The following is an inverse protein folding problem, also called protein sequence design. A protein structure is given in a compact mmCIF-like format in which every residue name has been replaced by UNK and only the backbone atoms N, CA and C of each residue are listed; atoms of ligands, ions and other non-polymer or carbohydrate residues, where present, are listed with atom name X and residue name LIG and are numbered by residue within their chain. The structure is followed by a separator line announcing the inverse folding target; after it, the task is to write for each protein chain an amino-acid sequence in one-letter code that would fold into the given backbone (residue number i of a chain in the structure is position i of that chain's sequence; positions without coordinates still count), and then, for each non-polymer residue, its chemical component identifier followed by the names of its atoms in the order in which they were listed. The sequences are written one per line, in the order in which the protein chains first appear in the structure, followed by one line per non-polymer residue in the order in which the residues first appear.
data_IF_514848332924
#
_entry.id   IF_514848332924
#
_cell.length_a   1.000
_cell.length_b   1.000
_cell.length_c   1.000
_cell.angle_alpha   90.00
_cell.angle_beta   90.00
_cell.angle_gamma   90.00
#
_symmetry.space_group_name_H-M   'P 1'
#
loop_
_entity.id
_entity.type
_entity.pdbx_description
1 polymer ?
#
# COMPACT_ATOMS: atom_id res chain seq x y z
N UNK A 1 14.26 -2.41 -23.26
CA UNK A 1 13.42 -2.55 -21.87
C UNK A 1 12.28 -1.24 -22.06
N UNK A 2 11.33 -1.72 -21.39
CA UNK A 2 10.38 -1.30 -21.16
C UNK A 2 9.97 0.22 -20.67
N UNK A 3 9.33 1.51 -21.27
CA UNK A 3 9.48 2.93 -21.11
C UNK A 3 8.69 3.05 -19.83
N UNK A 4 8.99 3.36 -18.96
CA UNK A 4 8.38 4.22 -17.91
C UNK A 4 8.30 5.75 -18.04
N UNK A 5 6.91 5.43 -18.35
CA UNK A 5 5.97 7.16 -17.76
C UNK A 5 5.87 8.21 -16.24
N UNK A 6 6.30 9.24 -16.41
CA UNK A 6 5.49 9.90 -15.19
C UNK A 6 4.76 10.85 -15.52
N UNK A 7 3.86 10.45 -14.64
CA UNK A 7 2.14 11.43 -15.32
C UNK A 7 1.40 11.77 -14.60
N UNK A 8 0.62 12.18 -14.53
CA UNK A 8 -0.23 13.14 -13.55
C UNK A 8 -2.01 13.07 -14.09
N UNK A 9 -2.72 13.00 -13.21
CA UNK A 9 -4.19 13.18 -13.45
C UNK A 9 -4.80 13.87 -12.90
N UNK A 10 -5.81 14.49 -13.22
CA UNK A 10 -6.38 15.19 -12.46
C UNK A 10 -7.68 15.18 -12.00
N UNK A 11 -8.34 14.33 -10.73
CA UNK A 11 -9.24 14.02 -9.76
C UNK A 11 -9.40 15.02 -9.36
N UNK A 12 -10.95 15.65 -9.28
CA UNK A 12 -11.73 16.45 -9.22
C UNK A 12 -10.75 17.58 -8.48
N UNK A 13 -9.49 18.04 -8.67
CA UNK A 13 -8.90 19.38 -8.78
C UNK A 13 -8.18 18.95 -8.14
N UNK A 14 -7.66 17.54 -8.04
CA UNK A 14 -5.94 17.23 -7.02
C UNK A 14 -5.47 16.44 -8.20
N UNK A 15 -4.31 16.92 -8.42
CA UNK A 15 -3.06 16.31 -9.72
C UNK A 15 -2.18 14.64 -8.73
N UNK A 16 -2.91 13.81 -8.90
CA UNK A 16 -2.61 12.56 -8.73
C UNK A 16 -1.46 11.94 -9.51
N UNK A 17 -0.45 12.13 -8.94
CA UNK A 17 1.22 11.79 -10.00
C UNK A 17 1.04 10.40 -9.90
N UNK A 18 1.20 9.21 -11.20
CA UNK A 18 1.36 7.83 -11.21
C UNK A 18 2.69 7.78 -12.41
N UNK A 19 3.00 6.57 -12.09
CA UNK A 19 4.16 5.77 -13.13
C UNK A 19 3.16 5.02 -14.03
N UNK A 20 3.55 4.66 -15.16
CA UNK A 20 2.68 3.74 -16.26
C UNK A 20 3.69 3.42 -16.65
N UNK A 21 3.40 1.91 -17.41
CA UNK A 21 4.58 1.38 -18.35
C UNK A 21 3.85 0.43 -18.90
N UNK A 22 4.02 -0.42 -19.81
CA UNK A 22 3.36 -1.53 -20.29
C UNK A 22 2.61 -1.35 -21.45
N UNK A 23 2.32 -2.69 -22.20
CA UNK A 23 1.16 -2.27 -23.30
C UNK A 23 -0.41 -1.97 -22.59
N UNK A 24 -1.36 -1.12 -23.09
CA UNK A 24 -2.21 -0.55 -22.24
C UNK A 24 -3.29 -1.54 -22.51
N UNK A 25 -2.90 -2.70 -23.72
CA UNK A 25 -4.13 -3.61 -24.53
C UNK A 25 -3.77 -4.61 -23.39
N UNK A 26 -2.50 -4.85 -22.32
CA UNK A 26 -2.52 -5.95 -22.10
C UNK A 26 -3.20 -6.15 -20.25
N UNK A 27 -3.43 -7.02 -19.68
CA UNK A 27 -4.07 -7.11 -18.18
C UNK A 27 -3.38 -6.06 -17.22
N UNK A 28 -4.50 -5.09 -16.28
CA UNK A 28 -4.03 -4.23 -16.35
C UNK A 28 -3.91 -4.58 -14.85
N UNK A 29 -2.63 -4.27 -14.23
CA UNK A 29 -2.11 -3.83 -12.75
C UNK A 29 -2.00 -2.26 -11.81
N UNK A 30 -2.74 -2.57 -11.06
CA UNK A 30 -2.70 -0.90 -10.17
C UNK A 30 -1.67 -1.66 -9.15
N UNK A 31 -0.99 -0.70 -8.73
CA UNK A 31 0.07 -0.58 -7.70
C UNK A 31 -0.61 0.28 -6.56
N UNK A 32 -0.93 0.07 -5.38
CA UNK A 32 -1.36 0.60 -4.65
C UNK A 32 -0.23 0.67 -3.22
N UNK A 33 0.78 1.65 -2.77
CA UNK A 33 1.85 2.02 -1.95
C UNK A 33 1.40 2.30 -0.60
N UNK A 34 1.96 2.61 0.51
CA UNK A 34 1.65 3.05 1.70
C UNK A 34 2.85 3.79 2.43
N UNK A 35 2.80 3.87 3.70
CA UNK A 35 3.18 4.92 4.89
C UNK A 35 4.94 4.08 4.67
N UNK A 36 5.87 5.04 4.33
CA UNK A 36 5.88 6.44 4.28
C UNK A 36 5.98 6.49 3.16
N UNK A 37 5.95 5.56 2.13
CA UNK A 37 6.64 5.52 0.81
C UNK A 37 5.82 6.11 -0.53
N UNK A 38 5.86 5.94 -1.80
CA UNK A 38 5.33 6.22 -2.54
C UNK A 38 5.56 5.24 -3.62
N UNK A 39 4.88 5.65 -4.80
CA UNK A 39 5.08 4.73 -6.00
C UNK A 39 6.45 4.59 -6.29
N UNK A 40 7.52 5.13 -5.69
CA UNK A 40 8.65 5.07 -5.80
C UNK A 40 9.18 3.30 -5.51
N UNK A 41 8.71 3.15 -4.61
CA UNK A 41 8.62 1.94 -3.98
C UNK A 41 8.69 0.62 -5.13
N UNK A 42 7.88 0.98 -6.30
CA UNK A 42 7.65 -0.11 -7.58
C UNK A 42 8.67 0.26 -8.88
N UNK A 43 9.84 0.84 -8.19
CA UNK A 43 10.73 1.09 -9.27
C UNK A 43 11.45 0.43 -9.98
N UNK A 44 11.72 -0.90 -8.98
CA UNK A 44 12.41 -1.96 -9.79
C UNK A 44 11.56 -2.85 -9.61
N UNK A 45 10.15 -3.30 -9.15
CA UNK A 45 8.63 -4.16 -10.26
C UNK A 45 8.15 -3.76 -10.88
N UNK A 46 8.06 -2.63 -11.50
CA UNK A 46 7.76 -1.72 -13.11
C UNK A 46 8.35 -2.61 -14.00
N UNK A 47 9.44 -2.46 -13.87
CA UNK A 47 10.48 -2.72 -15.16
C UNK A 47 10.27 -4.39 -15.16
N UNK A 48 9.79 -5.14 -14.26
CA UNK A 48 10.01 -6.70 -14.54
C UNK A 48 8.67 -7.15 -14.83
N UNK A 49 7.81 -6.14 -15.26
CA UNK A 49 6.01 -6.64 -14.85
C UNK A 49 5.85 -6.22 -16.57
N UNK A 50 5.94 -5.10 -16.92
CA UNK A 50 5.79 -3.96 -17.94
C UNK A 50 5.78 -4.97 -19.77
N UNK A 51 6.37 -5.69 -19.49
CA UNK A 51 6.64 -6.14 -21.23
C UNK A 51 5.06 -7.60 -21.39
N UNK A 52 4.55 -7.34 -20.26
CA UNK A 52 3.41 -8.24 -20.32
C UNK A 52 1.60 -7.63 -19.72
N UNK A 53 2.49 -6.34 -18.72
CA UNK A 53 0.94 -6.12 -18.39
C UNK A 53 1.02 -4.53 -18.58
N UNK A 54 0.18 -4.02 -18.53
CA UNK A 54 -0.70 -2.59 -18.44
C UNK A 54 0.09 -2.09 -16.62
N UNK A 55 0.94 -1.66 -16.09
CA UNK A 55 1.21 -0.93 -14.96
C UNK A 55 1.34 -0.27 -14.67
N UNK A 56 -0.02 0.66 -13.47
CA UNK A 56 0.25 2.07 -13.04
C UNK A 56 -0.13 1.92 -11.93
N UNK A 57 0.77 2.71 -11.22
CA UNK A 57 1.33 2.93 -9.70
C UNK A 57 1.28 4.45 -9.34
N UNK A 58 0.01 4.80 -8.93
CA UNK A 58 -0.38 6.22 -8.39
C UNK A 58 0.25 6.45 -7.02
N UNK A 59 0.84 7.76 -7.10
CA UNK A 59 0.92 8.28 -5.28
C UNK A 59 -0.61 9.05 -4.64
N UNK A 60 -0.70 7.92 -3.44
CA UNK A 60 -1.69 8.44 -2.89
C UNK A 60 -1.73 9.93 -2.58
N UNK A 61 -3.00 11.11 -1.99
CA UNK A 61 -2.99 11.74 -1.69
C UNK A 61 -2.55 12.36 -0.97
N UNK A 62 -1.51 13.43 -0.59
CA UNK A 62 -0.64 13.52 0.87
C UNK A 62 0.44 13.32 0.38
N UNK A 63 1.01 11.90 -0.42
CA UNK A 63 2.27 11.02 -0.33
C UNK A 63 2.42 11.67 -2.03
N UNK A 64 4.56 11.19 -1.90
CA UNK A 64 5.31 11.40 -3.23
C UNK A 64 4.59 12.67 -3.68
N UNK A 65 4.78 12.75 -5.22
CA UNK A 65 4.31 13.98 -5.76
C UNK A 65 3.29 14.21 -6.29
N UNK A 66 1.78 13.59 -5.92
CA UNK A 66 0.73 13.89 -5.69
C UNK A 66 0.49 14.76 -4.96
N UNK A 67 -0.60 16.20 -4.88
CA UNK A 67 -1.24 16.93 -4.09
C UNK A 67 -0.95 16.92 -2.67
N UNK A 68 -0.92 17.40 -1.93
CA UNK A 68 -0.80 17.23 -0.41
C UNK A 68 -1.84 18.63 -0.49
N UNK A 69 -3.43 18.83 -0.55
CA UNK A 69 -4.23 19.84 0.07
C UNK A 69 -4.00 19.51 1.46
N UNK A 70 -4.12 21.21 2.13
CA UNK A 70 -4.60 21.79 3.32
C UNK A 70 -5.69 20.79 3.93
N UNK A 71 -5.49 20.25 5.38
CA UNK A 71 -5.73 19.88 6.23
C UNK A 71 -7.99 19.97 6.10
N UNK A 72 -7.80 21.15 5.88
CA UNK A 72 -9.25 22.15 5.83
C UNK A 72 -9.79 21.76 4.49
N UNK A 73 -9.43 21.60 3.33
CA UNK A 73 -9.70 21.54 1.76
C UNK A 73 -9.87 19.75 1.20
N UNK A 74 -9.24 18.97 2.56
CA UNK A 74 -9.25 17.32 2.26
C UNK A 74 -9.09 16.74 3.84
N UNK A 75 -10.32 16.00 4.14
CA UNK A 75 -9.99 15.62 5.30
C UNK A 75 -9.01 14.67 4.80
N UNK A 76 -8.05 14.30 5.43
CA UNK A 76 -7.35 12.99 5.33
C UNK A 76 -7.64 11.47 6.26
N UNK A 77 -8.58 10.79 5.06
CA UNK A 77 -9.01 9.48 5.83
C UNK A 77 -8.74 8.85 4.85
N UNK A 78 -8.84 7.14 4.94
CA UNK A 78 -8.99 6.12 4.15
C UNK A 78 -10.01 5.80 2.82
N UNK A 79 -11.35 6.54 4.09
CA UNK A 79 -12.77 6.82 2.86
C UNK A 79 -12.47 7.33 1.30
N UNK A 80 -11.76 8.86 2.05
CA UNK A 80 -11.61 9.83 0.81
C UNK A 80 -10.32 9.37 -0.19
N UNK A 81 -9.19 8.62 0.18
CA UNK A 81 -7.86 8.58 -0.09
C UNK A 81 -8.32 7.38 -1.55
N UNK A 82 -9.27 6.57 -0.22
CA UNK A 82 -10.00 5.36 -1.83
C UNK A 82 -10.98 6.25 -2.54
N UNK A 83 -12.02 6.94 -2.66
CA UNK A 83 -12.54 7.42 -3.10
C UNK A 83 -11.85 8.62 -4.30
N UNK A 84 -10.83 9.10 -4.07
CA UNK A 84 -9.80 9.68 -5.10
C UNK A 84 -9.22 8.98 -5.71
N UNK A 85 -8.30 7.69 -5.10
CA UNK A 85 -7.92 6.50 -6.20
C UNK A 85 -9.04 5.69 -6.88
N UNK A 86 -10.31 5.35 -6.26
CA UNK A 86 -11.56 5.42 -7.37
C UNK A 86 -11.50 5.82 -8.85
N UNK A 87 -12.13 7.21 -8.81
CA UNK A 87 -11.63 8.02 -9.83
C UNK A 87 -10.83 8.16 -10.31
N UNK A 88 -9.62 7.84 -9.76
CA UNK A 88 -8.22 8.00 -10.75
C UNK A 88 -8.22 6.89 -11.81
N UNK A 89 -9.06 5.61 -11.48
CA UNK A 89 -8.99 4.48 -11.88
C UNK A 89 -9.86 4.74 -13.09
N UNK A 90 -11.12 5.60 -12.75
CA UNK A 90 -11.73 6.05 -14.16
C UNK A 90 -10.89 6.96 -15.07
N UNK A 91 -10.54 7.59 -14.60
CA UNK A 91 -9.58 8.53 -15.30
C UNK A 91 -8.91 8.43 -16.33
N UNK A 92 -7.86 7.32 -16.11
CA UNK A 92 -6.80 6.60 -16.63
C UNK A 92 -7.73 5.43 -17.11
N UNK A 93 -8.61 5.07 -17.18
CA UNK A 93 -8.90 4.18 -18.45
C UNK A 93 -8.63 2.62 -17.19
N UNK A 94 -8.54 2.36 -16.11
CA UNK A 94 -8.90 1.20 -15.48
C UNK A 94 -9.99 0.56 -15.67
N UNK A 95 -11.04 -0.15 -16.50
CA UNK A 95 -12.01 -0.40 -16.52
C UNK A 95 -12.03 -1.72 -15.52
N UNK A 96 -11.14 -2.43 -15.91
CA UNK A 96 -10.40 -4.09 -14.69
C UNK A 96 -9.49 -4.17 -14.78
N UNK A 97 -9.21 -4.75 -13.60
CA UNK A 97 -7.69 -4.46 -13.03
C UNK A 97 -6.92 -5.65 -12.18
N UNK A 98 -6.11 -6.28 -11.73
CA UNK A 98 -5.49 -6.47 -10.82
C UNK A 98 -4.77 -5.51 -9.42
N UNK A 99 -5.19 -5.39 -8.63
CA UNK A 99 -4.90 -4.48 -7.46
C UNK A 99 -3.59 -5.66 -6.88
N UNK A 100 -2.30 -4.67 -6.73
CA UNK A 100 -1.59 -4.85 -5.85
C UNK A 100 -1.48 -3.36 -4.45
N UNK A 101 -1.61 -4.41 -3.26
CA UNK A 101 -1.78 -3.64 -2.27
C UNK A 101 -0.44 -3.99 -1.20
N UNK A 102 0.06 -2.97 -0.55
CA UNK A 102 1.00 -2.52 0.31
C UNK A 102 0.72 -1.76 1.34
N UNK A 103 0.87 -1.78 2.79
CA UNK A 103 0.54 -1.20 4.14
C UNK A 103 -0.58 -0.40 3.67
N UNK A 104 -0.42 1.32 3.85
CA UNK A 104 -2.15 1.74 3.28
C UNK A 104 -2.72 1.80 1.87
N UNK A 105 -1.83 1.21 1.26
CA UNK A 105 -2.57 0.68 -0.21
C UNK A 105 -3.63 -0.52 0.16
N UNK A 106 -3.37 -1.60 1.12
CA UNK A 106 -4.46 -2.25 1.61
C UNK A 106 -5.77 -1.78 1.93
N UNK A 107 -6.06 -0.85 2.96
CA UNK A 107 -7.31 -0.55 3.13
C UNK A 107 -7.90 0.52 2.38
N UNK A 108 -7.10 0.98 1.31
CA UNK A 108 -7.58 1.86 0.13
C UNK A 108 -7.62 0.74 -0.93
N UNK A 109 -7.25 -0.18 -1.40
CA UNK A 109 -7.55 -1.43 -2.88
C UNK A 109 -8.95 -2.09 -2.20
N UNK A 110 -9.15 -2.46 -0.49
CA UNK A 110 -9.62 -3.32 0.04
C UNK A 110 -11.25 -2.36 -0.14
N UNK A 111 -11.47 -1.49 -0.10
CA UNK A 111 -12.53 -0.48 -0.12
C UNK A 111 -12.57 -0.24 -1.48
N UNK A 112 -12.06 -0.11 -2.71
CA UNK A 112 -12.03 -0.11 -4.34
C UNK A 112 -12.83 -2.13 -4.35
N UNK A 113 -12.53 -2.61 -3.69
CA UNK A 113 -12.96 -4.21 -3.77
C UNK A 113 -14.29 -4.38 -3.64
N UNK A 114 -14.30 -3.90 -2.42
CA UNK A 114 -15.95 -3.99 -1.85
C UNK A 114 -17.17 -3.60 -1.96
N UNK A 115 -16.68 -2.01 -2.89
CA UNK A 115 -17.33 -1.27 -3.69
C UNK A 115 -17.50 -1.51 -5.24
N UNK A 116 -16.59 -1.72 -5.99
CA UNK A 116 -16.60 -2.21 -7.13
C UNK A 116 -15.73 -4.05 -7.55
N UNK A 117 -16.86 -4.86 -6.53
CA UNK A 117 -16.28 -6.18 -6.27
C UNK A 117 -15.99 -6.85 -8.27
N UNK A 118 -16.94 -6.09 -9.55
CA UNK A 118 -16.60 -6.34 -10.65
C UNK A 118 -15.18 -6.01 -11.22
N UNK A 119 -14.78 -4.62 -10.91
CA UNK A 119 -13.53 -4.39 -11.58
C UNK A 119 -12.12 -5.48 -11.04
N UNK A 120 -12.28 -5.73 -9.99
CA UNK A 120 -11.46 -6.79 -9.02
C UNK A 120 -10.75 -8.22 -10.24
N UNK A 121 -10.09 -8.00 -10.79
CA UNK A 121 -9.59 -9.56 -11.36
C UNK A 121 -8.57 -10.38 -10.61
N UNK A 122 -8.24 -9.91 -9.86
CA UNK A 122 -7.26 -10.26 -8.76
C UNK A 122 -6.28 -9.66 -7.89
N UNK A 123 -5.80 -9.74 -6.64
CA UNK A 123 -4.92 -9.50 -5.54
C UNK A 123 -4.13 -9.83 -5.25
N UNK A 124 -2.99 -8.92 -5.01
CA UNK A 124 -1.41 -9.50 -4.58
C UNK A 124 -1.50 -8.55 -3.60
N UNK A 125 -1.50 -9.14 -2.13
CA UNK A 125 -1.21 -8.16 -1.09
C UNK A 125 0.66 -8.81 -0.41
N UNK A 126 1.18 -7.30 -0.49
CA UNK A 126 2.60 -7.39 0.51
C UNK A 126 2.33 -6.54 1.49
N UNK A 127 2.22 -7.30 2.54
CA UNK A 127 2.60 -7.13 4.18
C UNK A 127 1.05 -5.86 4.01
N UNK A 128 -0.25 -6.73 3.42
CA UNK A 128 -1.13 -5.46 3.64
C UNK A 128 -2.35 -6.55 3.91
N UNK A 129 -3.03 -5.94 5.56
CA UNK A 129 -3.19 -6.78 6.52
C UNK A 129 -4.86 -6.63 6.16
N UNK A 130 -6.03 -7.55 6.34
CA UNK A 130 -7.02 -7.38 7.29
C UNK A 130 -7.79 -8.24 8.11
N UNK A 131 -6.82 -8.39 9.28
CA UNK A 131 -7.05 -9.35 10.12
C UNK A 131 -6.70 -8.78 11.66
N UNK A 132 -7.06 -8.97 12.86
CA UNK A 132 -6.25 -8.44 13.69
C UNK A 132 -5.13 -9.41 14.66
N UNK A 133 -5.25 -10.71 13.74
CA UNK A 133 -4.43 -11.39 14.15
C UNK A 133 -2.90 -10.77 13.56
N UNK A 134 -2.84 -9.86 12.73
CA UNK A 134 -1.80 -9.49 11.84
C UNK A 134 -1.64 -7.92 12.24
N UNK A 135 -1.50 -8.07 13.52
CA UNK A 135 -1.84 -6.39 13.90
C UNK A 135 -0.42 -6.92 15.23
N UNK A 136 0.67 -6.26 14.98
CA UNK A 136 1.55 -6.72 16.31
C UNK A 136 1.83 -5.37 17.33
N UNK A 137 2.43 -5.78 18.15
CA UNK A 137 2.13 -4.95 20.17
C UNK A 137 3.45 -3.49 18.67
N UNK A 138 4.02 -3.16 18.08
CA UNK A 138 4.04 -1.99 17.33
C UNK A 138 3.15 -0.67 17.15
N UNK A 139 1.68 -1.47 17.06
CA UNK A 139 0.41 -1.04 16.94
C UNK A 139 -0.10 -0.14 18.18
N UNK A 140 0.70 -0.50 19.43
CA UNK A 140 0.13 -0.34 21.04
C UNK A 140 0.00 1.17 20.87
N UNK A 141 1.14 1.73 20.33
CA UNK A 141 1.16 3.59 20.81
C UNK A 141 -0.24 4.17 19.46
N UNK A 142 -0.37 3.49 18.43
CA UNK A 142 -1.51 4.02 17.71
C UNK A 142 -2.57 3.56 18.25
N UNK A 143 -2.84 2.80 18.70
CA UNK A 143 -4.14 1.88 19.60
C UNK A 143 -4.21 3.10 20.47
N UNK A 144 -3.23 3.52 21.40
CA UNK A 144 -3.49 4.33 22.89
C UNK A 144 -4.22 5.61 22.06
N UNK A 145 -3.67 5.93 20.79
CA UNK A 145 -4.45 7.22 20.26
C UNK A 145 -5.84 6.82 19.93
N UNK A 146 -5.71 5.61 19.52
CA UNK A 146 -7.44 5.59 19.29
C UNK A 146 -8.14 5.60 20.37
N UNK A 147 -8.05 5.18 21.30
CA UNK A 147 -8.45 4.93 22.63
C UNK A 147 -8.73 6.72 23.40
N UNK A 148 -7.80 7.47 23.60
CA UNK A 148 -7.48 8.42 23.96
C UNK A 148 -6.61 10.12 22.92
N UNK A 149 -7.47 10.20 22.00
CA UNK A 149 -7.27 11.33 20.69
C UNK A 149 -6.71 12.41 21.52
N UNK A 150 -5.71 12.35 22.78
CA UNK A 150 -5.36 13.41 23.54
C UNK A 150 -4.14 14.44 22.39
N UNK A 151 -3.47 15.20 22.88
CA UNK A 151 -2.51 15.88 21.87
C UNK A 151 -1.50 15.02 22.81
N UNK A 152 -1.36 14.57 23.39
CA UNK A 152 -0.29 13.86 24.13
C UNK A 152 0.27 12.63 23.42
N UNK A 153 -0.88 11.66 23.49
CA UNK A 153 -0.82 10.62 22.50
C UNK A 153 -0.52 10.57 21.31
N UNK A 154 -0.99 12.33 20.67
CA UNK A 154 -0.93 12.35 19.20
C UNK A 154 0.52 12.56 18.73
N UNK A 155 1.02 13.48 19.51
CA UNK A 155 2.24 13.71 19.63
C UNK A 155 3.33 12.62 19.68
N UNK A 156 3.31 11.65 20.34
CA UNK A 156 4.04 10.53 20.74
C UNK A 156 4.06 10.13 19.75
N UNK A 157 2.67 10.02 18.58
CA UNK A 157 3.33 9.21 17.01
C UNK A 157 4.20 9.83 16.32
N UNK A 158 4.83 10.86 16.71
CA UNK A 158 5.56 11.89 16.06
C UNK A 158 7.16 10.86 15.40
N UNK A 159 7.33 10.48 16.44
CA UNK A 159 8.49 9.24 16.30
C UNK A 159 8.43 8.11 15.08
N UNK A 160 7.47 8.03 14.95
CA UNK A 160 6.87 7.01 13.45
C UNK A 160 7.21 7.73 12.33
N UNK A 161 7.75 9.09 12.13
CA UNK A 161 7.84 9.99 11.00
C UNK A 161 9.03 10.65 11.37
N UNK A 162 10.19 10.12 12.21
CA UNK A 162 11.54 10.11 11.71
C UNK A 162 12.43 9.73 11.39
N UNK A 163 13.36 10.27 11.03
CA UNK A 163 13.98 9.51 9.57
C UNK A 163 14.63 7.89 9.92
N UNK A 164 15.35 8.40 11.62
CA UNK A 164 16.09 6.95 11.99
C UNK A 164 14.78 5.40 11.62
N UNK A 165 13.40 6.22 12.13
CA UNK A 165 11.98 5.11 11.84
C UNK A 165 11.73 4.56 10.54
N UNK A 166 12.25 5.78 9.51
CA UNK A 166 11.95 5.51 8.43
C UNK A 166 12.79 4.17 7.86
N UNK A 167 14.43 4.41 8.07
CA UNK A 167 15.40 3.50 7.79
C UNK A 167 15.26 2.18 8.69
N UNK A 168 14.89 2.19 9.83
CA UNK A 168 14.58 1.41 10.21
C UNK A 168 13.23 0.15 9.91
N UNK A 169 12.61 0.85 9.40
CA UNK A 169 11.44 -0.02 8.56
C UNK A 169 11.38 -0.43 7.51
N UNK A 170 12.83 0.33 6.10
CA UNK A 170 13.52 -0.42 5.73
C UNK A 170 14.09 -1.71 5.82
N UNK A 171 14.86 -1.78 7.19
CA UNK A 171 16.01 -2.80 7.32
C UNK A 171 15.90 -3.76 8.53
N UNK A 172 14.89 -3.45 9.14
CA UNK A 172 14.91 -4.51 10.20
C UNK A 172 14.18 -5.46 9.31
N UNK A 173 14.47 -6.75 9.76
CA UNK A 173 13.69 -8.38 9.33
C UNK A 173 14.62 -8.43 8.34
N UNK A 174 16.07 -7.61 7.52
CA UNK A 174 16.47 -7.85 6.43
C UNK A 174 17.71 -8.76 6.56
N UNK A 175 17.93 -9.48 5.93
CA UNK A 175 19.24 -10.09 6.69
C UNK A 175 20.93 -9.63 6.32
N UNK A 176 20.50 -9.21 5.47
CA UNK A 176 21.56 -7.91 4.46
C UNK A 176 21.35 -6.49 3.96
N UNK A 177 21.75 -5.78 5.04
CA UNK A 177 21.13 -4.49 4.93
C UNK A 177 21.90 -3.57 3.84
N UNK A 178 22.99 -4.30 3.11
CA UNK A 178 23.87 -3.73 2.12
C UNK A 178 22.93 -3.68 0.69
N UNK A 179 22.45 -4.48 0.56
CA UNK A 179 21.21 -4.52 -0.91
C UNK A 179 20.16 -3.09 -0.35
N UNK A 180 19.49 -2.79 0.84
CA UNK A 180 18.71 -1.54 0.51
C UNK A 180 19.14 -0.82 0.01
N UNK A 181 18.47 -0.16 -0.99
CA UNK A 181 19.07 1.07 -1.79
C UNK A 181 18.27 2.22 -0.60
N UNK A 182 19.32 3.58 -0.22
CA UNK A 182 19.20 4.43 0.49
C UNK A 182 18.68 5.15 -0.67
N UNK A 183 17.94 5.11 -2.02
CA UNK A 183 17.21 6.57 -2.51
C UNK A 183 15.86 5.86 -2.09
N UNK A 184 15.26 4.96 -1.69
CA UNK A 184 14.02 4.71 -0.72
C UNK A 184 13.95 5.26 0.19
N UNK A 185 14.61 5.26 1.38
CA UNK A 185 14.30 5.78 2.56
C UNK A 185 14.96 7.17 2.48
N UNK A 186 15.78 7.72 1.77
CA UNK A 186 16.00 9.04 1.54
C UNK A 186 15.11 10.43 0.90
N UNK A 187 14.66 9.29 -0.16
CA UNK A 187 13.35 10.18 -1.03
C UNK A 187 11.81 10.16 0.09
N UNK A 188 12.00 9.31 0.55
CA UNK A 188 10.63 9.12 1.73
C UNK A 188 10.84 10.23 2.54
N UNK A 189 11.50 10.37 2.91
CA UNK A 189 12.03 11.23 4.32
C UNK A 189 12.29 12.83 3.96
N UNK A 190 11.91 12.77 2.70
CA UNK A 190 12.10 14.10 1.59
C UNK A 190 11.06 14.52 1.62
N UNK A 191 9.63 13.69 1.00
CA UNK A 191 8.65 13.68 1.53
C UNK A 191 7.87 14.19 2.92
N UNK A 192 8.52 13.31 3.40
CA UNK A 192 7.88 13.38 5.28
C UNK A 192 7.75 14.81 6.04
N UNK A 193 9.30 15.34 5.43
CA UNK A 193 9.45 16.74 5.40
C UNK A 193 9.06 18.11 4.98
N UNK A 194 8.18 17.49 3.76
CA UNK A 194 7.08 18.58 3.48
C UNK A 194 6.26 19.50 5.25
N UNK A 195 6.17 20.85 4.84
CA UNK A 195 5.59 21.62 5.90
C UNK A 195 4.05 21.01 5.91
N UNK A 196 3.74 20.33 6.71
CA UNK A 196 2.22 19.82 7.33
C UNK A 196 1.98 18.13 6.58
N UNK A 197 3.26 18.09 6.27
CA UNK A 197 3.24 16.10 6.00
C UNK A 197 2.67 15.58 7.15
N UNK A 198 3.70 15.92 8.44
CA UNK A 198 3.55 15.23 9.79
C UNK A 198 1.93 15.18 10.26
N UNK A 199 1.52 16.77 10.06
CA UNK A 199 -0.24 16.43 10.53
C UNK A 199 -1.00 15.41 9.93
N UNK A 200 -0.69 15.33 8.36
CA UNK A 200 -1.11 14.29 7.70
C UNK A 200 -1.13 12.96 8.00
N UNK A 201 -0.16 12.71 7.94
CA UNK A 201 0.16 11.62 8.83
C UNK A 201 -0.31 11.44 9.89
N UNK A 202 -0.58 11.86 11.12
CA UNK A 202 -0.63 11.55 12.52
C UNK A 202 -2.61 11.57 12.11
N UNK A 203 -2.55 12.31 11.18
CA UNK A 203 -4.71 12.28 10.75
C UNK A 203 -4.85 10.27 10.74
N UNK A 204 -4.20 10.24 9.20
CA UNK A 204 -4.30 8.78 9.12
C UNK A 204 -3.67 8.04 10.16
N UNK A 205 -2.79 8.05 10.92
CA UNK A 205 -2.44 7.09 11.92
C UNK A 205 -3.73 7.24 12.75
N UNK A 206 -4.62 8.25 13.13
CA UNK A 206 -6.03 8.33 13.61
C UNK A 206 -6.79 7.41 13.32
N UNK A 207 -7.07 7.61 11.84
CA UNK A 207 -8.25 7.24 10.89
C UNK A 207 -8.09 6.10 10.65
N UNK A 208 -7.00 4.96 10.98
CA UNK A 208 -6.84 3.82 10.78
C UNK A 208 -7.56 2.83 11.50
N UNK A 209 -7.87 3.61 12.77
CA UNK A 209 -9.09 2.28 13.44
C UNK A 209 -10.60 2.57 12.48
N UNK A 210 -10.29 3.15 11.31
CA UNK A 210 -11.58 2.67 10.60
C UNK A 210 -11.37 1.43 9.54
N UNK A 211 -9.90 1.75 9.25
CA UNK A 211 -9.75 0.26 8.69
C UNK A 211 -9.57 -1.32 9.60
N UNK A 212 -9.71 -1.35 10.35
CA UNK A 212 -9.67 -2.26 11.73
C UNK A 212 -11.16 -2.54 11.78
N UNK A 213 -12.47 -1.62 11.93
CA UNK A 213 -13.78 -1.90 11.93
C UNK A 213 -13.78 -2.08 11.16
N UNK A 214 -13.71 -1.91 9.73
CA UNK A 214 -13.79 -2.70 8.64
C UNK A 214 -13.43 -4.16 7.96
N UNK A 215 -12.34 -4.43 8.52
CA UNK A 215 -11.87 -6.15 8.69
C UNK A 215 -13.00 -6.43 8.48
N UNK A 216 -13.77 -7.20 9.44
CA UNK A 216 -15.28 -7.57 9.08
C UNK A 216 -16.09 -7.67 7.43
N UNK A 217 -15.58 -6.65 7.12
CA UNK A 217 -16.46 -6.29 5.63
C UNK A 217 -15.33 -6.45 4.75
N UNK A 218 -14.26 -6.30 4.78
CA UNK A 218 -13.32 -7.06 4.05
C UNK A 218 -13.10 -8.83 3.79
N UNK A 219 -13.28 -8.83 5.01
CA UNK A 219 -13.41 -10.44 5.18
C UNK A 219 -14.82 -11.14 4.25
N UNK A 220 -15.59 -10.56 4.70
CA UNK A 220 -16.92 -10.62 4.19
C UNK A 220 -16.78 -10.73 2.56
N UNK A 221 -16.11 -10.03 1.92
CA UNK A 221 -15.66 -9.71 0.26
C UNK A 221 -14.89 -11.03 0.30
N UNK A 222 -14.32 -11.59 0.95
CA UNK A 222 -13.33 -12.94 0.67
C UNK A 222 -13.95 -13.41 0.49
N UNK A 223 -14.64 -14.38 1.55
CA UNK A 223 -15.61 -15.50 1.64
C UNK A 223 -16.77 -15.21 0.41
N UNK A 224 -17.54 -14.16 0.00
CA UNK A 224 -18.51 -14.18 -0.77
C UNK A 224 -17.84 -13.72 -2.11
N UNK A 225 -16.87 -13.14 -2.99
CA UNK A 225 -16.40 -13.02 -4.22
C UNK A 225 -15.03 -14.10 -4.47
N UNK A 226 -14.59 -14.71 -3.16
CA UNK A 226 -13.42 -15.73 -3.22
C UNK A 226 -12.62 -15.00 -4.69
N UNK A 227 -12.12 -13.67 -4.66
CA UNK A 227 -10.81 -13.28 -5.60
C UNK A 227 -9.97 -14.24 -5.48
N UNK A 228 -9.17 -14.47 -7.00
CA UNK A 228 -8.04 -14.99 -6.95
C UNK A 228 -7.02 -13.91 -5.97
N UNK A 229 -6.31 -14.55 -5.20
CA UNK A 229 -5.62 -13.64 -4.01
C UNK A 229 -4.33 -14.66 -3.40
N UNK A 230 -3.13 -13.44 -3.75
CA UNK A 230 -1.87 -13.85 -4.00
C UNK A 230 -1.27 -12.51 -2.50
N UNK A 231 -1.01 -13.32 -1.27
CA UNK A 231 -0.22 -12.63 -0.31
C UNK A 231 1.36 -13.33 -0.40
N UNK A 232 2.23 -11.96 -1.04
CA UNK A 232 3.40 -11.96 -0.86
C UNK A 232 3.90 -11.20 0.22
N UNK A 233 4.89 -12.46 1.19
CA UNK A 233 4.71 -11.28 2.85
C UNK A 233 6.24 -11.73 3.35
N UNK A 234 6.60 -10.33 3.57
CA UNK A 234 8.07 -9.92 4.39
C UNK A 234 7.67 -10.53 5.80
N UNK A 235 8.11 -12.18 6.04
CA UNK A 235 7.78 -12.87 7.42
C UNK A 235 8.11 -11.76 8.35
N UNK A 236 9.68 -11.57 8.38
CA UNK A 236 9.72 -10.36 9.46
C UNK A 236 9.63 -9.10 9.79
N UNK A 237 8.16 -8.69 9.06
CA UNK A 237 7.18 -7.27 9.17
C UNK A 237 7.15 -7.13 10.64
N UNK A 238 7.50 -6.16 11.89
CA UNK A 238 7.53 -5.70 12.73
C UNK A 238 5.78 -5.28 12.77
N UNK A 239 5.27 -4.75 11.90
CA UNK A 239 4.07 -4.05 11.84
C UNK A 239 3.25 -5.48 11.53
N UNK A 240 2.61 -6.02 10.30
CA UNK A 240 2.32 -7.12 10.14
C UNK A 240 2.54 -8.36 9.99
N UNK A 241 2.21 -8.89 11.48
CA UNK A 241 3.06 -10.39 11.37
C UNK A 241 2.46 -11.53 10.42
N UNK A 242 2.97 -12.57 9.73
CA UNK A 242 2.58 -13.56 9.28
C UNK A 242 1.32 -14.22 9.82
N UNK A 243 0.70 -14.37 10.83
CA UNK A 243 -0.34 -14.78 10.73
C UNK A 243 -2.00 -14.67 10.48
N UNK A 244 -1.32 -12.51 9.71
CA UNK A 244 -2.58 -11.87 8.93
C UNK A 244 -2.24 -12.36 7.45
N UNK A 245 -0.98 -12.83 7.21
CA UNK A 245 -1.13 -13.21 5.63
C UNK A 245 -1.75 -14.65 6.25
N UNK A 246 -2.00 -15.85 6.87
CA UNK A 246 -1.91 -16.66 6.76
C UNK A 246 -4.08 -17.13 6.75
N UNK A 247 -4.34 -16.05 7.91
CA UNK A 247 -5.92 -15.56 7.68
C UNK A 247 -6.20 -15.29 6.80
N UNK A 248 -5.79 -14.78 5.76
CA UNK A 248 -6.47 -14.91 4.02
C UNK A 248 -7.45 -16.61 4.07
N UNK A 249 -5.99 -17.10 4.13
CA UNK A 249 -7.09 -18.66 3.78
C UNK A 249 -8.29 -19.13 4.56
N UNK A 250 -8.65 -18.47 5.39
CA UNK A 250 -9.74 -18.43 6.38
C UNK A 250 -10.79 -18.39 5.65
N UNK A 251 -10.87 -16.69 5.24
CA UNK A 251 -12.18 -16.71 4.38
C UNK A 251 -11.86 -16.36 3.14
N UNK A 252 -11.24 -16.63 2.33
CA UNK A 252 -10.46 -17.05 0.71
C UNK A 252 -9.91 -18.77 0.78
N UNK A 253 -10.40 -19.57 0.59
CA UNK A 253 -9.49 -21.00 0.79
C UNK A 253 -8.60 -21.18 -0.27
N UNK A 254 -8.77 -20.26 -1.97
CA UNK A 254 -8.48 -20.43 -3.00
C UNK A 254 -6.85 -19.23 -2.71
N UNK A 255 -6.68 -18.28 -1.73
CA UNK A 255 -5.43 -17.55 -1.18
C UNK A 255 -3.96 -18.70 -1.17
N UNK A 256 -3.13 -17.79 -1.96
CA UNK A 256 -1.94 -18.62 -1.80
C UNK A 256 -0.89 -17.69 -1.07
N UNK A 257 -0.64 -18.08 -0.16
CA UNK A 257 0.63 -16.89 0.70
C UNK A 257 1.87 -17.79 0.51
N UNK A 258 2.43 -16.79 0.48
CA UNK A 258 4.29 -16.66 0.20
C UNK A 258 5.18 -16.28 1.00
N UNK A 259 5.74 -16.91 1.99
CA UNK A 259 6.74 -15.70 2.88
C UNK A 259 8.24 -15.47 2.25
N UNK A 260 8.44 -14.67 2.12
CA UNK A 260 9.88 -14.10 2.07
C UNK A 260 10.51 -13.86 3.10
N UNK A 261 12.23 -14.50 3.21
CA UNK A 261 13.21 -14.09 4.48
C UNK A 261 13.68 -12.43 4.48
N UNK A 262 12.84 -11.22 4.67
CA UNK A 262 12.66 -10.21 4.72
C UNK A 262 11.60 -9.26 5.75
N UNK A 263 11.85 -7.84 5.86
CA UNK A 263 10.96 -7.37 6.65
C UNK A 263 10.12 -6.68 5.46
N UNK A 264 9.47 -5.35 6.17
CA UNK A 264 8.24 -5.06 5.54
C UNK A 264 8.33 -4.67 4.18
N UNK A 265 9.30 -3.84 4.02
CA UNK A 265 9.69 -3.53 2.42
C UNK A 265 10.32 -4.83 1.60
N UNK A 266 9.52 -5.70 1.81
CA UNK A 266 10.12 -6.89 0.41
C UNK A 266 10.90 -6.44 -0.92
N UNK A 267 9.94 -5.42 -1.71
CA UNK A 267 10.41 -5.10 -2.87
C UNK A 267 11.93 -4.29 -3.11
N UNK A 268 12.24 -3.83 -1.62
CA UNK A 268 13.76 -3.28 -1.77
C UNK A 268 14.95 -4.94 -1.86
N UNK A 269 14.13 -6.48 -1.54
CA UNK A 269 15.30 -7.15 -1.76
C UNK A 269 14.77 -8.62 -2.08
N UNK A 270 13.51 -8.38 -2.56
CA UNK A 270 12.89 -9.49 -3.15
C UNK A 270 12.17 -9.02 -4.63
N UNK A 271 12.40 -7.81 -5.14
CA UNK A 271 11.89 -7.53 -6.50
C UNK A 271 11.56 -8.01 -7.43
N UNK A 272 12.90 -9.19 -7.88
CA UNK A 272 12.54 -10.60 -9.05
C UNK A 272 11.66 -11.65 -8.71
N UNK A 273 11.99 -11.79 -7.24
CA UNK A 273 10.95 -13.03 -6.38
C UNK A 273 9.46 -12.83 -6.71
N UNK A 274 9.21 -11.90 -6.31
CA UNK A 274 8.02 -10.91 -6.08
C UNK A 274 7.28 -10.41 -7.75
N UNK A 275 7.69 -10.15 -8.52
CA UNK A 275 7.75 -10.38 -9.74
C UNK A 275 7.53 -11.55 -10.58
N UNK A 276 8.24 -12.36 -10.03
CA UNK A 276 8.10 -14.05 -10.43
C UNK A 276 6.99 -14.85 -10.43
N UNK A 277 6.24 -14.54 -8.55
CA UNK A 277 5.25 -14.64 -8.02
C UNK A 277 3.94 -14.52 -8.82
N UNK A 278 3.98 -13.11 -9.06
CA UNK A 278 2.86 -12.04 -9.23
C UNK A 278 2.71 -12.93 -10.94
N UNK A 279 3.94 -13.45 -12.16
CA UNK A 279 3.83 -13.23 -13.25
C UNK A 279 3.08 -14.93 -13.55
N UNK A 280 3.14 -15.67 -12.81
CA UNK A 280 2.53 -17.08 -12.54
C UNK A 280 1.26 -16.85 -11.88
N UNK A 281 1.13 -16.10 -11.32
CA UNK A 281 -0.01 -16.25 -10.94
C UNK A 281 -0.95 -15.45 -11.80
N UNK A 282 -1.03 -14.36 -12.34
CA UNK A 282 -2.20 -13.62 -13.26
C UNK A 282 -1.77 -14.15 -14.72
N UNK A 283 -1.46 -15.40 -14.86
CA UNK A 283 -1.44 -16.45 -15.86
C UNK A 283 -2.59 -16.92 -16.25
#
# INVERSE_FOLDING_TARGET
MTKVHFKKADVDGFKIFYREAGPKEGPALLLLHGFPTSSHMFRNLIPLLADRFHVVAPDLPGFGQSDMPSREKFSYTFDNIAAVIGGFTEIVGLEKFAVYVFDYGAPTGFRLAVKHPERITAIISQNGNAYEEGLSEGWNPIQAYWKDSSDANRAALRKFLAPETTYWQYTHGVSDVSVVSPDGYSLDNFYLARPGSDEVQLDLFGDYKTNVALYPKFQDYFRTHKPRFLAVWGKNDPFFLPPGAEAFKRDNPNATVKFLDTGHFALETHASEIAAEIRNFLV
#
